data_IF_736769543364
#
_entry.id   IF_736769543364
#
_cell.length_a   1.000
_cell.length_b   1.000
_cell.length_c   1.000
_cell.angle_alpha   90.00
_cell.angle_beta   90.00
_cell.angle_gamma   90.00
#
_symmetry.space_group_name_H-M   'P 1'
#
loop_
_entity.id
_entity.type
_entity.pdbx_description
1 polymer ?
#
# COMPACT_ATOMS: atom_id res chain seq x y z
N UNK A 1 -35.90 1.50 13.31
CA UNK A 1 -34.73 1.28 12.39
C UNK A 1 -33.00 1.99 12.60
N UNK A 2 -32.48 1.16 12.77
CA UNK A 2 -30.64 2.12 13.16
C UNK A 2 -29.91 2.58 11.59
N UNK A 3 -30.31 3.89 11.83
CA UNK A 3 -29.87 5.12 11.00
C UNK A 3 -28.49 4.43 10.56
N UNK A 4 -27.88 4.00 9.75
CA UNK A 4 -26.58 3.55 8.70
C UNK A 4 -26.25 4.84 8.13
N UNK A 5 -25.11 5.51 8.64
CA UNK A 5 -24.92 7.04 8.75
C UNK A 5 -23.06 6.47 7.95
N UNK A 6 -23.93 6.37 6.50
CA UNK A 6 -22.35 6.52 5.49
C UNK A 6 -21.44 7.60 5.49
N UNK A 7 -20.33 7.34 6.36
CA UNK A 7 -19.18 8.04 6.60
C UNK A 7 -18.13 8.10 5.08
N UNK A 8 -18.24 9.07 3.59
CA UNK A 8 -17.05 9.71 3.36
C UNK A 8 -15.98 9.52 3.59
N UNK A 9 -14.96 8.68 3.91
CA UNK A 9 -13.16 8.95 4.09
C UNK A 9 -12.59 9.21 2.74
N UNK A 10 -12.15 10.33 3.15
CA UNK A 10 -11.22 11.34 1.64
C UNK A 10 -9.66 10.67 2.06
N UNK A 11 -8.93 10.31 0.74
CA UNK A 11 -7.64 9.48 0.67
C UNK A 11 -6.72 10.20 2.78
N UNK A 12 -6.81 11.11 2.89
CA UNK A 12 -6.47 11.77 4.49
C UNK A 12 -6.98 10.97 5.44
N UNK A 13 -8.37 11.16 5.02
CA UNK A 13 -9.26 10.17 6.65
C UNK A 13 -8.67 8.70 6.36
N UNK A 14 -8.70 8.37 5.43
CA UNK A 14 -8.28 6.88 4.86
C UNK A 14 -7.17 6.44 5.54
N UNK A 15 -5.76 7.40 5.73
CA UNK A 15 -4.66 6.97 5.88
C UNK A 15 -4.55 7.55 7.28
N UNK A 16 -5.12 8.72 7.88
CA UNK A 16 -4.92 8.66 9.12
C UNK A 16 -5.69 8.37 10.32
N UNK A 17 -6.58 7.40 9.54
CA UNK A 17 -7.47 6.71 10.37
C UNK A 17 -6.76 5.25 10.14
N UNK A 18 -6.72 4.31 8.74
CA UNK A 18 -5.77 3.42 9.01
C UNK A 18 -4.28 3.47 9.90
N UNK A 19 -3.96 4.77 9.73
CA UNK A 19 -2.58 4.74 11.07
C UNK A 19 -2.99 4.33 12.48
N UNK A 20 -4.50 4.91 12.86
CA UNK A 20 -4.66 4.65 13.99
C UNK A 20 -5.07 3.24 14.30
N UNK A 21 -5.80 2.41 13.36
CA UNK A 21 -6.19 1.42 13.28
C UNK A 21 -4.87 0.03 13.40
N UNK A 22 -3.87 0.81 12.36
CA UNK A 22 -2.51 -0.07 12.69
C UNK A 22 -2.25 0.12 14.10
N UNK A 23 -2.06 1.07 14.44
CA UNK A 23 -1.53 1.76 15.88
C UNK A 23 -2.70 0.92 17.10
N UNK A 24 -4.16 0.90 17.01
CA UNK A 24 -5.15 0.04 17.43
C UNK A 24 -4.55 -1.61 17.18
N UNK A 25 -4.56 -2.46 16.17
CA UNK A 25 -4.29 -3.63 15.76
C UNK A 25 -2.90 -4.13 16.57
N UNK A 26 -1.91 -3.32 15.83
CA UNK A 26 -0.58 -3.79 17.43
C UNK A 26 -1.00 -3.80 18.75
N UNK A 27 -1.84 -2.66 19.40
CA UNK A 27 -1.86 -2.84 20.76
C UNK A 27 -2.84 -3.94 21.26
N UNK A 28 -3.24 -4.74 20.36
CA UNK A 28 -4.23 -5.66 20.56
C UNK A 28 -3.80 -7.45 20.10
N UNK A 29 -2.65 -7.00 19.36
CA UNK A 29 -1.55 -8.02 19.22
C UNK A 29 -0.87 -7.90 20.49
N UNK A 30 -0.43 -7.05 20.99
CA UNK A 30 0.43 -7.41 22.28
C UNK A 30 0.15 -7.96 23.35
N UNK A 31 -1.85 -7.28 23.94
CA UNK A 31 -2.77 -8.00 24.51
C UNK A 31 -2.70 -9.64 24.29
N UNK A 32 -3.14 -9.85 23.17
CA UNK A 32 -3.21 -11.37 22.84
C UNK A 32 -2.03 -12.38 23.09
N UNK A 33 -0.70 -11.75 22.87
CA UNK A 33 0.89 -11.84 22.62
C UNK A 33 1.12 -11.96 24.53
N UNK A 34 -0.11 -11.78 25.26
CA UNK A 34 0.72 -11.98 26.87
C UNK A 34 -0.10 -13.11 26.71
N UNK A 35 -0.71 -13.64 26.73
CA UNK A 35 -1.96 -15.15 27.04
C UNK A 35 -1.19 -16.06 26.16
N UNK A 36 0.07 -15.90 25.05
CA UNK A 36 0.50 -16.85 24.66
C UNK A 36 1.53 -17.93 25.82
N UNK A 37 1.61 -18.99 25.96
CA UNK A 37 2.35 -19.30 27.17
C UNK A 37 2.38 -20.97 26.89
N UNK A 38 3.88 -21.27 27.16
CA UNK A 38 4.01 -22.75 26.68
C UNK A 38 2.65 -23.57 27.66
N UNK A 39 2.38 -24.95 26.56
CA UNK A 39 0.98 -25.76 26.92
C UNK A 39 -0.48 -24.98 26.44
N UNK A 40 -0.28 -24.13 25.95
CA UNK A 40 -1.77 -23.81 25.07
C UNK A 40 -1.53 -24.22 23.63
N UNK A 41 -2.66 -24.71 23.06
CA UNK A 41 -2.99 -25.66 22.17
C UNK A 41 -2.83 -24.23 20.52
N UNK A 42 -2.79 -24.34 19.37
CA UNK A 42 -2.75 -22.99 17.90
C UNK A 42 -4.56 -22.83 18.44
N UNK A 43 -5.16 -24.22 18.60
CA UNK A 43 -6.53 -23.84 18.68
C UNK A 43 -6.95 -23.25 19.95
N UNK A 44 -6.34 -23.47 21.30
CA UNK A 44 -6.98 -22.39 22.03
C UNK A 44 -6.71 -20.54 21.91
N UNK A 45 -5.04 -20.77 21.33
CA UNK A 45 -4.71 -19.63 21.16
C UNK A 45 -5.29 -18.22 20.21
N UNK A 46 -5.93 -19.34 19.04
CA UNK A 46 -7.15 -18.82 17.97
C UNK A 46 -8.17 -18.38 19.03
N UNK A 47 -9.10 -19.48 19.63
CA UNK A 47 -10.18 -19.23 20.35
C UNK A 47 -9.90 -17.68 21.24
N UNK A 48 -9.04 -17.69 22.03
CA UNK A 48 -8.09 -16.82 23.03
C UNK A 48 -8.25 -15.35 22.55
N UNK A 49 -7.65 -15.09 20.91
CA UNK A 49 -7.21 -14.06 20.17
C UNK A 49 -8.53 -13.65 19.76
N UNK A 50 -9.49 -14.63 19.28
CA UNK A 50 -10.70 -14.25 18.63
C UNK A 50 -11.60 -13.80 20.45
N UNK A 51 -11.63 -14.07 21.37
CA UNK A 51 -12.24 -13.56 22.51
C UNK A 51 -11.75 -12.13 23.30
N UNK A 52 -10.33 -11.95 22.27
CA UNK A 52 -10.00 -10.50 23.00
C UNK A 52 -10.15 -9.40 21.63
N UNK A 53 -10.14 -10.28 20.66
CA UNK A 53 -10.66 -9.43 19.50
C UNK A 53 -12.24 -9.00 19.95
N UNK A 54 -13.18 -10.05 20.21
CA UNK A 54 -14.19 -9.43 20.83
C UNK A 54 -14.32 -8.64 21.92
N UNK A 55 -13.85 -8.52 22.87
CA UNK A 55 -13.50 -7.58 24.01
C UNK A 55 -13.16 -5.77 23.32
N UNK A 56 -12.08 -5.65 21.94
CA UNK A 56 -12.20 -4.77 21.94
C UNK A 56 -13.51 -3.79 21.07
N UNK A 57 -14.51 -4.65 20.97
CA UNK A 57 -15.81 -4.30 20.23
C UNK A 57 -15.39 -4.76 18.23
N UNK A 58 -14.46 -5.89 17.51
CA UNK A 58 -13.96 -6.24 16.82
C UNK A 58 -14.77 -7.24 16.46
N UNK A 59 -16.06 -7.09 15.24
CA UNK A 59 -17.19 -8.31 14.72
C UNK A 59 -16.60 -8.55 13.53
N UNK A 60 -15.68 -8.07 12.57
CA UNK A 60 -14.90 -8.91 11.51
C UNK A 60 -13.78 -8.95 11.25
N UNK A 61 -13.25 -9.59 10.85
CA UNK A 61 -11.83 -9.57 10.64
C UNK A 61 -11.89 -9.89 9.16
N UNK A 62 -10.53 -9.17 8.68
CA UNK A 62 -10.20 -9.46 7.08
C UNK A 62 -9.56 -10.78 6.76
N UNK A 63 -8.85 -11.66 8.08
CA UNK A 63 -8.97 -13.05 8.00
C UNK A 63 -8.82 -13.43 9.32
N UNK A 64 -9.03 -14.55 9.58
CA UNK A 64 -9.36 -15.07 11.23
C UNK A 64 -7.51 -14.77 11.77
N UNK A 65 -7.50 -15.04 12.94
CA UNK A 65 -6.28 -14.70 14.39
C UNK A 65 -5.24 -16.05 13.56
N UNK A 66 -4.12 -16.09 12.45
CA UNK A 66 -3.33 -16.97 12.33
C UNK A 66 -1.86 -17.58 13.30
N UNK A 67 -2.36 -18.42 14.22
CA UNK A 67 -1.61 -18.50 15.24
C UNK A 67 -1.06 -19.83 15.02
N UNK A 68 0.52 -19.63 14.81
CA UNK A 68 1.03 -21.21 14.20
C UNK A 68 2.48 -21.20 15.47
N UNK A 69 2.17 -22.60 15.89
CA UNK A 69 3.95 -22.90 16.66
C UNK A 69 4.89 -23.33 15.89
N UNK A 70 6.01 -23.40 16.74
CA UNK A 70 6.64 -24.49 15.70
C UNK A 70 6.97 -24.72 14.41
N UNK A 71 7.20 -25.85 14.23
CA UNK A 71 7.22 -26.31 13.03
C UNK A 71 6.06 -25.83 11.90
N UNK A 72 4.76 -25.33 12.66
CA UNK A 72 3.91 -25.15 11.95
C UNK A 72 3.78 -23.19 11.34
N UNK A 73 5.00 -22.33 11.89
CA UNK A 73 5.67 -21.40 11.52
C UNK A 73 5.84 -20.81 10.25
N UNK A 74 6.53 -22.18 9.36
CA UNK A 74 6.69 -22.41 7.53
C UNK A 74 5.07 -21.83 7.12
N UNK A 75 4.10 -22.21 7.90
CA UNK A 75 2.86 -22.64 7.10
C UNK A 75 2.01 -21.13 6.70
N UNK A 76 1.52 -20.66 5.52
CA UNK A 76 1.00 -19.79 4.98
C UNK A 76 -0.19 -19.73 4.87
N UNK A 77 -1.52 -19.05 5.12
CA UNK A 77 -3.10 -19.34 4.82
C UNK A 77 -3.27 -19.97 3.73
N UNK A 78 -2.41 -19.96 2.37
CA UNK A 78 -3.05 -21.22 1.54
C UNK A 78 -2.51 -22.55 1.85
N UNK A 79 -1.79 -23.01 3.10
CA UNK A 79 -1.69 -24.21 3.42
C UNK A 79 -2.54 -24.42 4.47
N UNK A 80 -2.90 -26.12 4.36
CA UNK A 80 -4.11 -26.39 5.37
C UNK A 80 -3.30 -27.12 6.28
N UNK A 81 -3.23 -26.54 7.31
CA UNK A 81 -2.45 -27.26 8.58
C UNK A 81 -3.45 -28.42 8.89
N UNK A 82 -2.27 -29.62 9.19
CA UNK A 82 -2.21 -30.89 9.18
C UNK A 82 -2.80 -31.43 10.48
N UNK A 83 -2.00 -31.01 11.67
CA UNK A 83 -2.13 -30.98 12.93
C UNK A 83 -2.12 -29.95 13.78
N UNK A 84 -3.23 -29.72 14.71
CA UNK A 84 -2.82 -28.40 15.89
C UNK A 84 -2.00 -28.90 16.73
N UNK A 85 -0.35 -27.81 17.17
CA UNK A 85 0.44 -27.90 17.22
C UNK A 85 0.17 -27.17 19.21
N UNK A 86 0.81 -27.77 19.98
CA UNK A 86 1.02 -27.54 21.58
C UNK A 86 2.21 -26.67 21.86
N UNK A 87 2.40 -25.19 21.98
CA UNK A 87 3.31 -24.41 22.77
C UNK A 87 4.13 -25.00 23.58
N UNK A 88 5.06 -25.38 22.94
CA UNK A 88 6.33 -26.26 24.28
C UNK A 88 7.23 -24.78 24.90
N UNK A 89 7.96 -25.13 25.97
CA UNK A 89 8.75 -24.66 26.89
C UNK A 89 10.25 -23.52 25.84
N UNK A 90 10.10 -24.65 25.26
CA UNK A 90 11.13 -23.61 24.05
C UNK A 90 10.77 -23.83 22.63
N UNK A 91 10.43 -22.76 22.48
CA UNK A 91 9.24 -22.79 20.85
C UNK A 91 9.22 -21.12 20.22
N UNK A 92 8.66 -21.08 19.21
CA UNK A 92 8.49 -20.28 18.57
C UNK A 92 7.06 -20.30 18.16
N UNK A 93 6.34 -18.85 18.07
CA UNK A 93 5.07 -18.60 17.76
C UNK A 93 5.20 -17.65 16.77
N UNK A 94 4.51 -17.88 15.43
CA UNK A 94 4.14 -16.69 14.27
C UNK A 94 2.42 -16.61 15.40
N UNK A 95 2.44 -15.29 15.23
CA UNK A 95 1.35 -14.11 15.71
C UNK A 95 0.55 -13.48 14.86
N UNK A 96 -0.46 -13.44 14.57
CA UNK A 96 -0.99 -12.15 12.73
C UNK A 96 -2.29 -12.23 13.71
N UNK A 97 -2.85 -10.99 13.04
CA UNK A 97 -4.42 -10.80 13.04
C UNK A 97 -4.57 -9.39 12.41
N UNK A 98 -5.82 -9.72 11.15
CA UNK A 98 -6.09 -8.47 10.33
C UNK A 98 -7.45 -8.05 11.04
N UNK A 99 -7.91 -7.39 12.05
CA UNK A 99 -9.22 -6.74 12.19
C UNK A 99 -9.58 -6.12 11.73
N UNK A 100 -10.82 -5.65 11.43
CA UNK A 100 -11.85 -5.03 10.69
C UNK A 100 -12.30 -3.46 11.50
N UNK A 101 -11.33 -2.62 11.56
CA UNK A 101 -11.86 -1.32 12.75
C UNK A 101 -12.68 -0.32 12.07
N UNK A 102 -13.99 0.39 12.07
CA UNK A 102 -14.17 1.40 11.54
C UNK A 102 -14.59 1.06 9.64
N UNK A 103 -14.54 0.06 9.42
CA UNK A 103 -14.72 -1.13 8.27
C UNK A 103 -12.96 -0.90 7.21
N UNK A 104 -12.32 -0.29 7.98
CA UNK A 104 -10.93 -0.56 8.24
C UNK A 104 -10.01 -1.78 8.34
N UNK A 105 -9.29 -2.48 7.69
CA UNK A 105 -8.29 -3.75 7.67
C UNK A 105 -6.89 -2.75 8.68
N UNK A 106 -6.83 -3.26 9.98
CA UNK A 106 -5.64 -2.91 10.87
C UNK A 106 -5.38 -4.45 10.68
N UNK A 107 -4.29 -4.74 10.03
CA UNK A 107 -2.69 -5.79 9.84
C UNK A 107 -1.75 -5.42 11.20
N UNK A 108 -1.64 -6.88 11.74
CA UNK A 108 -0.95 -6.72 12.95
C UNK A 108 0.01 -8.02 13.22
N UNK A 109 0.98 -8.94 12.77
CA UNK A 109 1.61 -9.45 13.18
C UNK A 109 3.00 -9.73 13.42
N UNK A 110 3.51 -10.89 14.16
CA UNK A 110 5.11 -10.51 15.07
C UNK A 110 5.48 -12.04 14.81
N UNK A 111 6.69 -12.29 15.76
CA UNK A 111 7.06 -13.46 15.91
C UNK A 111 7.58 -13.58 17.20
N UNK A 112 6.88 -14.27 18.68
CA UNK A 112 7.51 -14.25 19.67
C UNK A 112 7.94 -15.96 19.65
N UNK A 113 9.43 -15.57 20.69
CA UNK A 113 10.62 -16.54 20.81
C UNK A 113 10.33 -17.19 22.57
N UNK A 114 10.06 -18.16 22.60
CA UNK A 114 9.79 -19.14 24.00
C UNK A 114 11.27 -19.66 24.52
N UNK A 115 11.53 -19.51 25.53
CA UNK A 115 12.87 -20.11 26.14
C UNK A 115 14.29 -19.74 25.56
N UNK A 116 15.75 -20.31 25.36
CA UNK A 116 16.79 -19.72 25.35
C UNK A 116 17.59 -19.91 24.13
N UNK A 117 16.54 -20.52 22.97
CA UNK A 117 17.17 -21.25 21.71
C UNK A 117 17.87 -20.35 20.80
N UNK A 118 19.09 -19.96 20.54
CA UNK A 118 19.72 -19.25 19.63
C UNK A 118 18.96 -19.20 18.19
N UNK A 119 18.37 -20.16 17.38
CA UNK A 119 18.07 -19.85 16.18
C UNK A 119 16.65 -19.45 16.46
N UNK A 120 15.98 -19.53 17.26
CA UNK A 120 14.39 -18.62 17.49
C UNK A 120 14.70 -17.41 17.23
N UNK A 121 15.50 -17.37 18.29
CA UNK A 121 16.21 -15.20 18.57
C UNK A 121 16.71 -14.75 17.31
N UNK A 122 17.60 -15.45 16.59
CA UNK A 122 18.33 -14.80 15.37
C UNK A 122 17.34 -14.25 14.60
N UNK A 123 15.85 -15.74 14.03
CA UNK A 123 15.12 -15.81 13.66
C UNK A 123 14.03 -15.05 13.57
N UNK A 124 14.02 -14.40 14.92
CA UNK A 124 12.62 -13.35 15.63
C UNK A 124 13.87 -12.15 15.11
N UNK A 125 15.32 -11.69 15.44
CA UNK A 125 16.00 -10.44 15.47
C UNK A 125 16.28 -10.27 13.72
N UNK A 126 16.16 -11.32 13.09
CA UNK A 126 16.72 -10.86 11.52
C UNK A 126 15.75 -10.41 11.04
N UNK A 127 14.11 -11.02 11.06
CA UNK A 127 13.11 -10.98 10.18
C UNK A 127 12.71 -9.08 10.53
N UNK A 128 13.02 -8.71 11.96
CA UNK A 128 12.98 -7.61 12.70
C UNK A 128 13.73 -6.40 11.66
N UNK A 129 15.08 -7.07 11.74
CA UNK A 129 16.33 -6.39 11.17
C UNK A 129 16.16 -6.04 9.43
N UNK A 130 15.70 -6.66 9.08
CA UNK A 130 15.16 -6.64 7.27
C UNK A 130 14.24 -6.20 7.09
N UNK A 131 13.11 -5.97 7.66
CA UNK A 131 11.90 -5.23 7.70
C UNK A 131 12.58 -3.74 8.12
N UNK A 132 13.37 -3.35 9.12
CA UNK A 132 13.71 -2.45 9.40
C UNK A 132 14.78 -1.52 8.03
N UNK A 133 15.44 -2.24 7.75
CA UNK A 133 15.96 -2.10 6.60
C UNK A 133 15.94 -1.99 5.63
N UNK A 134 14.57 -2.98 5.04
CA UNK A 134 13.96 -2.79 3.95
C UNK A 134 13.03 -1.00 4.02
N UNK A 135 12.26 -0.72 5.11
CA UNK A 135 11.53 0.16 5.19
C UNK A 135 12.53 1.90 5.69
N UNK A 136 13.35 1.51 5.60
CA UNK A 136 14.68 2.36 5.98
C UNK A 136 14.86 2.93 4.17
N UNK A 137 15.02 1.55 3.37
CA UNK A 137 15.39 1.50 1.68
C UNK A 137 14.43 2.54 1.10
N UNK A 138 12.86 2.07 1.35
CA UNK A 138 12.04 2.25 0.88
C UNK A 138 11.69 4.18 1.43
N UNK A 139 12.23 4.12 2.36
CA UNK A 139 11.91 6.03 3.10
C UNK A 139 13.03 6.52 2.11
N UNK A 140 14.40 6.09 2.45
CA UNK A 140 15.25 7.25 1.65
C UNK A 140 15.15 7.00 -0.17
N UNK A 141 15.09 5.74 -0.41
CA UNK A 141 14.97 5.75 -2.27
C UNK A 141 13.74 5.63 -3.23
N UNK A 142 13.11 5.82 -2.48
CA UNK A 142 11.11 5.45 -2.96
C UNK A 142 11.79 4.88 -4.17
N UNK A 143 12.09 3.31 -3.81
CA UNK A 143 12.09 2.78 -5.04
C UNK A 143 10.80 1.86 -5.17
N UNK A 144 10.01 1.04 -6.66
CA UNK A 144 9.61 0.31 -6.64
C UNK A 144 8.76 -1.08 -5.72
N UNK A 145 7.93 -1.69 -5.42
CA UNK A 145 7.26 -2.73 -4.56
C UNK A 145 8.33 -3.80 -5.54
N UNK A 146 8.72 -4.11 -6.93
CA UNK A 146 9.43 -5.02 -7.19
C UNK A 146 10.91 -4.86 -6.91
N UNK A 147 11.55 -3.27 -7.12
CA UNK A 147 12.82 -2.83 -6.51
C UNK A 147 13.02 -3.01 -4.83
N UNK A 148 11.95 -3.04 -4.35
CA UNK A 148 12.11 -3.11 -2.92
C UNK A 148 11.96 -4.67 -2.15
N UNK A 149 10.94 -5.51 -2.90
CA UNK A 149 10.96 -6.91 -2.49
C UNK A 149 12.58 -7.50 -3.22
N UNK A 150 13.57 -7.22 -3.85
CA UNK A 150 14.62 -7.49 -4.66
C UNK A 150 15.71 -7.33 -3.67
N UNK A 151 15.77 -5.97 -3.23
CA UNK A 151 16.09 -5.48 -2.02
C UNK A 151 16.20 -6.26 -0.62
N UNK A 152 15.06 -6.47 0.02
CA UNK A 152 14.73 -7.49 1.07
C UNK A 152 15.54 -8.93 0.57
N UNK A 153 14.69 -9.31 -0.60
CA UNK A 153 15.44 -10.93 -0.74
C UNK A 153 16.99 -11.08 -0.52
N UNK A 154 17.54 -10.27 -1.22
CA UNK A 154 19.01 -9.88 -0.96
C UNK A 154 19.52 -9.70 0.44
N UNK A 155 19.13 -9.02 1.22
CA UNK A 155 19.28 -8.66 2.90
C UNK A 155 19.01 -10.36 3.24
N UNK A 156 18.04 -10.93 2.87
CA UNK A 156 17.83 -12.00 3.55
C UNK A 156 18.73 -13.40 3.01
N UNK A 157 18.96 -13.36 1.90
CA UNK A 157 20.51 -14.40 1.25
C UNK A 157 21.50 -13.85 2.22
N UNK A 158 22.23 -12.50 2.60
CA UNK A 158 23.22 -11.75 2.81
C UNK A 158 23.08 -12.53 4.09
N UNK A 159 22.14 -12.44 5.16
CA UNK A 159 21.68 -13.00 6.32
C UNK A 159 22.11 -14.97 6.42
N UNK A 160 21.97 -15.22 5.44
CA UNK A 160 21.74 -17.09 5.36
C UNK A 160 20.67 -17.67 5.69
N UNK A 161 19.07 -16.95 5.27
CA UNK A 161 17.70 -17.09 5.10
C UNK A 161 17.39 -17.16 4.32
N UNK A 162 15.86 -17.59 4.14
CA UNK A 162 15.03 -17.98 2.94
C UNK A 162 14.27 -17.02 2.68
N UNK A 163 13.98 -16.03 1.69
CA UNK A 163 12.79 -15.53 1.83
C UNK A 163 11.75 -15.64 1.24
N UNK A 164 10.49 -15.77 1.82
CA UNK A 164 8.88 -15.60 1.25
C UNK A 164 8.51 -15.13 0.58
N UNK A 165 8.63 -15.18 -0.91
CA UNK A 165 7.85 -14.07 -1.73
C UNK A 165 6.14 -13.66 -1.96
N UNK A 166 5.46 -15.01 -0.93
CA UNK A 166 4.10 -14.80 -0.81
C UNK A 166 3.40 -15.76 -0.28
N UNK A 167 2.76 -15.17 0.59
CA UNK A 167 2.40 -13.55 0.79
C UNK A 167 3.47 -12.12 0.54
N UNK A 168 3.05 -11.65 0.01
CA UNK A 168 3.56 -9.92 -0.27
C UNK A 168 2.54 -9.49 0.37
N UNK A 169 3.20 -8.12 1.14
CA UNK A 169 2.24 -7.35 1.50
C UNK A 169 1.37 -6.81 0.49
N UNK A 170 -0.12 -6.46 0.96
CA UNK A 170 -0.93 -5.81 0.56
C UNK A 170 -1.52 -4.11 0.66
N UNK A 171 -2.40 -3.66 -0.01
CA UNK A 171 -3.31 -2.55 0.49
C UNK A 171 -3.94 -3.04 1.65
N UNK A 172 -4.47 -1.65 2.55
CA UNK A 172 -4.93 -1.62 3.22
C UNK A 172 -5.98 -1.45 2.58
N UNK A 173 -7.44 -2.12 3.37
CA UNK A 173 -9.11 -1.71 2.39
C UNK A 173 -9.64 -1.25 3.78
N UNK A 174 -10.51 -0.09 2.88
CA UNK A 174 -11.90 -0.02 3.63
C UNK A 174 -12.87 0.37 2.15
N UNK A 175 -12.52 0.89 1.33
CA UNK A 175 -12.79 0.61 -0.04
C UNK A 175 -11.86 0.37 -1.30
N UNK A 176 -12.37 -0.13 -2.14
CA UNK A 176 -11.60 -0.27 -3.66
C UNK A 176 -11.15 0.33 -4.31
N UNK A 177 -9.68 0.96 -4.20
CA UNK A 177 -8.98 1.84 -4.90
C UNK A 177 -8.26 0.60 -6.17
N UNK A 178 -9.07 0.55 -7.27
CA UNK A 178 -8.61 0.41 -8.44
C UNK A 178 -7.67 -0.67 -9.26
N UNK A 179 -8.04 -2.02 -9.16
CA UNK A 179 -7.30 -2.74 -10.06
C UNK A 179 -6.13 -3.78 -9.66
N UNK A 180 -5.05 -2.90 -8.75
CA UNK A 180 -4.13 -4.01 -8.23
C UNK A 180 -4.99 -5.02 -7.27
N UNK A 181 -4.55 -6.21 -7.84
CA UNK A 181 -4.83 -7.49 -7.11
C UNK A 181 -3.35 -8.54 -7.04
N UNK A 182 -2.23 -7.98 -6.65
CA UNK A 182 -1.65 -8.41 -6.49
C UNK A 182 -0.57 -8.08 -5.68
N UNK A 183 0.43 -9.09 -4.63
CA UNK A 183 1.55 -8.58 -4.28
C UNK A 183 2.03 -7.34 -4.20
N UNK A 184 2.91 -6.77 -3.08
CA UNK A 184 3.92 -5.73 -3.34
C UNK A 184 5.04 -5.88 -3.87
N UNK A 185 4.99 -6.96 -3.78
CA UNK A 185 6.63 -7.66 -4.55
C UNK A 185 6.55 -7.52 -6.46
N UNK A 186 5.42 -7.27 -6.85
CA UNK A 186 5.01 -7.32 -8.17
C UNK A 186 4.86 -5.61 -8.68
N UNK A 187 4.33 -4.61 -7.81
CA UNK A 187 3.72 -3.41 -7.89
C UNK A 187 5.13 -2.59 -8.28
N UNK A 188 4.82 -2.21 -9.91
CA UNK A 188 5.68 -1.51 -11.02
C UNK A 188 5.69 0.17 -10.35
N UNK A 189 5.45 0.04 -9.51
CA UNK A 189 5.46 2.29 -9.02
C UNK A 189 5.79 1.88 -7.03
N UNK A 190 6.13 3.15 -7.30
CA UNK A 190 6.59 3.32 -5.16
C UNK A 190 5.43 3.04 -4.34
N UNK A 191 5.31 1.67 -3.56
CA UNK A 191 4.27 2.33 -2.71
C UNK A 191 3.89 3.00 -2.41
N UNK A 192 2.58 3.32 -2.11
CA UNK A 192 2.16 4.81 -1.45
C UNK A 192 1.89 5.14 -0.03
N UNK A 193 2.32 5.73 0.90
CA UNK A 193 2.25 5.86 2.48
C UNK A 193 0.80 5.99 3.35
N UNK A 194 0.87 5.30 3.93
CA UNK A 194 -0.48 4.85 4.65
C UNK A 194 -1.32 4.31 3.89
N UNK A 195 -1.26 3.29 3.23
CA UNK A 195 -1.99 2.48 1.88
C UNK A 195 -1.58 1.20 2.15
N UNK A 196 -0.04 0.40 2.48
CA UNK A 196 0.23 -0.64 2.20
C UNK A 196 1.24 -0.82 3.10
N UNK A 197 0.26 -2.33 3.47
CA UNK A 197 1.69 -2.85 4.49
C UNK A 197 2.53 -3.26 4.07
N UNK A 198 3.76 -3.05 4.47
CA UNK A 198 5.42 -4.39 4.15
C UNK A 198 5.41 -6.04 4.76
N UNK A 199 5.64 -6.96 4.83
CA UNK A 199 5.42 -7.91 5.09
C UNK A 199 6.98 -8.73 4.43
N UNK A 200 7.43 -9.30 5.58
CA UNK A 200 8.98 -10.18 5.40
C UNK A 200 8.95 -11.37 6.51
N UNK A 201 8.49 -12.11 5.86
CA UNK A 201 8.40 -13.74 5.96
C UNK A 201 9.79 -14.11 5.69
N UNK A 202 10.40 -14.61 6.59
CA UNK A 202 11.95 -15.66 6.20
C UNK A 202 11.46 -17.00 6.97
N UNK A 203 12.48 -17.97 6.76
CA UNK A 203 12.65 -19.38 7.06
C UNK A 203 13.91 -19.97 6.52
N UNK A 204 14.27 -20.35 8.57
CA UNK A 204 15.49 -20.93 8.31
C UNK A 204 15.91 -22.01 6.58
N UNK A 205 16.90 -22.18 6.14
CA UNK A 205 17.24 -23.15 4.78
C UNK A 205 16.99 -25.02 5.29
N UNK A 206 17.63 -24.75 6.13
CA UNK A 206 17.63 -26.55 6.20
C UNK A 206 16.56 -27.27 7.49
N UNK A 207 15.72 -26.14 8.54
CA UNK A 207 15.51 -26.22 9.46
C UNK A 207 13.37 -25.79 9.08
N UNK A 208 12.39 -26.51 9.38
CA UNK A 208 10.73 -26.42 9.25
C UNK A 208 10.90 -24.91 10.17
N UNK A 209 11.45 -23.79 10.53
CA UNK A 209 11.20 -22.76 10.87
C UNK A 209 11.04 -21.30 10.72
N UNK A 210 10.17 -20.62 10.74
CA UNK A 210 10.13 -18.82 10.46
C UNK A 210 9.72 -17.98 11.38
N UNK A 211 9.81 -16.88 10.71
CA UNK A 211 9.79 -15.73 11.30
C UNK A 211 9.08 -14.60 9.96
N UNK A 212 8.09 -13.34 11.14
CA UNK A 212 7.34 -12.51 10.35
C UNK A 212 7.69 -11.40 11.12
N UNK A 213 7.27 -10.22 10.73
CA UNK A 213 7.25 -8.84 10.85
C UNK A 213 6.82 -8.27 9.96
N UNK A 214 5.66 -6.80 10.20
CA UNK A 214 4.76 -6.36 9.22
C UNK A 214 4.60 -5.02 9.78
N UNK A 215 4.46 -3.65 8.71
CA UNK A 215 3.82 -2.67 9.58
C UNK A 215 3.56 -1.66 8.05
N UNK A 216 2.55 -0.74 8.56
CA UNK A 216 1.70 0.04 7.61
C UNK A 216 2.97 1.74 7.92
N UNK A 217 2.69 2.32 6.61
CA UNK A 217 3.48 3.30 5.92
C UNK A 217 2.95 4.72 6.30
N UNK A 218 3.35 5.62 6.39
CA UNK A 218 2.80 6.89 7.20
C UNK A 218 2.67 8.29 6.88
N UNK A 219 2.44 9.44 5.96
CA UNK A 219 2.44 10.65 5.65
C UNK A 219 1.25 11.72 5.01
N UNK A 220 1.16 12.43 5.55
CA UNK A 220 0.58 13.86 4.95
C UNK A 220 -0.69 14.75 3.81
N UNK A 221 -1.76 13.29 3.46
CA UNK A 221 -3.00 13.26 3.30
C UNK A 221 -3.70 14.29 3.38
N UNK A 222 -4.39 14.78 1.75
CA UNK A 222 -5.89 15.06 1.33
C UNK A 222 -5.78 15.44 -0.04
N UNK A 223 -6.66 14.72 -0.90
CA UNK A 223 -7.48 15.22 -1.90
C UNK A 223 -9.09 15.68 -1.89
N UNK A 224 -9.36 17.24 -2.89
CA UNK A 224 -10.73 17.59 -2.78
C UNK A 224 -10.81 17.38 -4.51
N UNK A 225 -9.95 17.56 -5.24
CA UNK A 225 -9.67 17.70 -6.42
C UNK A 225 -8.58 17.34 -7.01
N UNK A 226 -8.44 16.70 -8.27
CA UNK A 226 -7.06 16.21 -9.26
C UNK A 226 -6.56 16.93 -10.43
N UNK A 227 -5.70 16.97 -10.56
CA UNK A 227 -5.13 17.23 -11.90
C UNK A 227 -4.10 15.99 -12.52
N UNK A 228 -4.67 15.36 -13.62
CA UNK A 228 -4.27 14.34 -14.46
C UNK A 228 -3.30 15.00 -15.50
N UNK A 229 -2.22 14.59 -15.84
CA UNK A 229 -0.98 14.84 -16.23
C UNK A 229 -0.05 14.09 -16.61
N UNK A 230 0.89 14.39 -17.89
CA UNK A 230 1.83 13.25 -17.97
C UNK A 230 3.19 13.98 -18.81
N UNK A 231 4.04 13.82 -19.21
CA UNK A 231 4.87 14.45 -20.01
C UNK A 231 5.32 14.21 -21.40
N UNK A 232 5.27 14.80 -22.38
CA UNK A 232 5.72 14.53 -24.00
C UNK A 232 7.07 15.58 -24.04
N UNK A 233 7.10 14.85 -25.56
CA UNK A 233 8.70 16.10 -25.67
C UNK A 233 8.50 16.75 -27.48
N UNK A 234 9.05 17.92 -27.34
CA UNK A 234 9.47 19.12 -27.95
C UNK A 234 10.38 19.09 -28.63
N UNK A 235 10.71 18.24 -30.08
CA UNK A 235 11.87 18.14 -30.74
C UNK A 235 12.26 19.79 -31.32
N UNK A 236 10.90 20.66 -31.49
CA UNK A 236 11.69 21.64 -31.63
C UNK A 236 12.13 22.62 -30.44
N UNK A 237 11.75 22.46 -29.28
CA UNK A 237 12.76 23.04 -28.43
C UNK A 237 13.69 22.31 -27.75
N UNK A 238 14.25 20.82 -28.13
CA UNK A 238 14.98 19.99 -27.64
C UNK A 238 14.28 20.06 -26.06
N UNK A 239 12.79 19.82 -25.24
CA UNK A 239 12.78 19.63 -23.84
C UNK A 239 11.77 19.00 -23.79
N UNK A 240 11.68 18.16 -22.94
CA UNK A 240 10.24 18.26 -22.09
C UNK A 240 8.78 18.99 -22.45
N UNK A 241 7.68 18.69 -22.71
CA UNK A 241 6.88 19.32 -22.61
C UNK A 241 5.41 18.74 -21.17
N UNK A 242 5.07 19.35 -20.31
CA UNK A 242 3.73 18.74 -19.75
C UNK A 242 2.76 19.10 -20.30
N UNK A 243 1.91 17.94 -20.15
CA UNK A 243 0.41 17.73 -20.83
C UNK A 243 -0.55 17.95 -19.94
N UNK A 244 -1.39 18.80 -19.52
CA UNK A 244 -2.43 18.64 -18.86
C UNK A 244 -3.49 17.80 -19.39
N UNK A 245 -4.04 16.88 -19.13
CA UNK A 245 -5.27 15.89 -19.49
C UNK A 245 -6.86 16.65 -19.12
N UNK A 246 -6.47 16.72 -17.53
CA UNK A 246 -7.84 17.23 -16.89
C UNK A 246 -7.44 17.89 -15.96
N UNK A 247 -8.41 18.85 -15.03
CA UNK A 247 -8.44 19.18 -13.99
C UNK A 247 -10.24 19.17 -13.40
N UNK A 248 -10.29 18.24 -12.37
CA UNK A 248 -11.32 18.25 -11.63
C UNK A 248 -11.22 18.54 -10.48
N UNK A 249 -12.40 19.44 -10.13
CA UNK A 249 -12.91 19.80 -8.83
C UNK A 249 -14.09 19.18 -8.54
N UNK A 250 -14.71 18.58 -7.06
CA UNK A 250 -15.83 17.95 -6.50
C UNK A 250 -16.87 19.61 -6.79
N UNK A 251 -17.89 19.44 -7.10
CA UNK A 251 -18.81 19.98 -7.70
C UNK A 251 -18.99 21.49 -6.47
N UNK A 252 -19.34 20.91 -4.99
CA UNK A 252 -19.15 21.65 -3.81
C UNK A 252 -17.57 22.58 -3.52
N UNK A 253 -16.95 21.95 -4.29
CA UNK A 253 -15.38 22.70 -3.87
C UNK A 253 -15.28 23.39 -5.14
N UNK A 254 -15.99 23.61 -6.15
CA UNK A 254 -15.56 24.86 -7.27
C UNK A 254 -15.93 26.39 -6.38
N UNK A 255 -15.26 27.30 -7.79
CA UNK A 255 -15.11 28.84 -7.21
C UNK A 255 -14.58 29.07 -5.91
N UNK A 256 -14.09 28.20 -5.61
CA UNK A 256 -13.04 28.25 -4.10
C UNK A 256 -11.34 28.52 -4.60
N UNK A 257 -11.37 28.60 -5.69
CA UNK A 257 -9.51 28.27 -6.31
C UNK A 257 -8.90 27.19 -6.24
N UNK A 258 -9.54 26.37 -6.12
CA UNK A 258 -9.00 24.68 -5.99
C UNK A 258 -7.96 24.40 -7.71
N UNK A 259 -8.92 24.50 -8.23
CA UNK A 259 -8.56 23.96 -9.60
C UNK A 259 -7.53 25.28 -10.62
N UNK A 260 -7.22 26.47 -9.60
CA UNK A 260 -6.42 27.30 -9.89
C UNK A 260 -5.01 26.74 -9.40
N UNK A 261 -4.99 26.68 -7.87
CA UNK A 261 -4.29 26.24 -7.23
C UNK A 261 -3.58 24.63 -8.41
N UNK A 262 -4.48 23.87 -8.46
CA UNK A 262 -3.40 22.62 -9.18
C UNK A 262 -3.32 22.68 -10.96
N UNK A 263 -3.61 23.62 -11.18
CA UNK A 263 -2.84 23.92 -12.36
C UNK A 263 -1.38 24.75 -11.99
N UNK A 264 -1.76 25.57 -11.36
CA UNK A 264 -0.50 26.65 -10.85
C UNK A 264 0.50 25.40 -10.49
N UNK A 265 -0.02 24.08 -9.92
CA UNK A 265 1.13 22.94 -9.25
C UNK A 265 1.68 22.73 -10.61
N UNK A 266 0.90 22.17 -11.52
CA UNK A 266 1.01 21.81 -13.09
C UNK A 266 2.61 22.43 -13.62
N UNK A 267 2.08 23.85 -13.65
CA UNK A 267 2.96 25.07 -14.32
C UNK A 267 4.17 24.72 -13.69
N UNK A 268 4.35 24.73 -11.96
CA UNK A 268 5.74 24.49 -11.19
C UNK A 268 6.51 23.08 -11.74
N UNK A 269 5.79 21.98 -11.63
CA UNK A 269 5.88 21.05 -11.97
C UNK A 269 6.71 21.03 -13.69
N UNK A 270 6.03 21.75 -14.62
CA UNK A 270 6.59 21.41 -15.98
C UNK A 270 7.81 22.76 -15.77
N UNK A 271 7.92 23.79 -14.49
CA UNK A 271 9.53 24.83 -14.69
C UNK A 271 10.36 23.67 -14.19
N UNK A 272 10.26 23.04 -13.07
CA UNK A 272 11.12 22.23 -12.23
C UNK A 272 12.05 20.95 -12.88
N UNK A 273 11.12 20.78 -13.95
CA UNK A 273 12.05 19.28 -14.49
C UNK A 273 12.03 19.47 -16.52
N UNK A 274 12.55 21.08 -16.00
CA UNK A 274 13.11 21.64 -17.38
C UNK A 274 11.73 22.05 -18.44
N UNK A 275 11.09 21.57 -18.50
CA UNK A 275 9.90 21.47 -20.06
C UNK A 275 10.21 23.42 -20.32
N UNK A 276 10.17 23.09 -21.65
CA UNK A 276 10.05 24.13 -22.37
C UNK A 276 8.76 24.97 -22.75
N UNK A 277 8.03 24.20 -22.53
CA UNK A 277 6.53 24.58 -22.47
C UNK A 277 5.38 23.67 -21.23
N UNK A 278 4.29 23.94 -21.65
CA UNK A 278 3.17 23.15 -20.95
C UNK A 278 1.81 23.10 -21.70
N UNK A 279 1.07 22.11 -21.95
CA UNK A 279 0.18 22.17 -22.69
C UNK A 279 -1.05 21.52 -22.49
N UNK A 280 -2.15 21.81 -22.65
CA UNK A 280 -3.73 20.99 -22.68
C UNK A 280 -4.99 21.26 -23.59
N UNK A 281 -5.80 20.64 -23.84
CA UNK A 281 -6.93 20.81 -24.77
C UNK A 281 -7.82 21.57 -23.80
N UNK A 282 -8.72 22.52 -24.04
CA UNK A 282 -9.99 22.94 -23.87
C UNK A 282 -11.12 22.83 -24.50
N UNK A 283 -12.09 22.54 -23.89
CA UNK A 283 -13.41 22.25 -24.99
C UNK A 283 -13.88 24.09 -25.45
N UNK A 284 -14.37 24.34 -26.46
CA UNK A 284 -14.26 25.54 -27.41
C UNK A 284 -15.60 26.22 -26.30
N UNK A 285 -16.20 25.91 -25.85
CA UNK A 285 -17.57 26.09 -25.12
C UNK A 285 -16.88 26.82 -24.14
N UNK A 286 -16.12 26.48 -23.33
CA UNK A 286 -16.17 26.49 -21.43
C UNK A 286 -15.04 27.88 -21.90
N UNK A 287 -16.01 29.21 -21.75
CA UNK A 287 -15.32 29.82 -21.85
C UNK A 287 -14.71 30.52 -20.21
N UNK A 288 -15.20 30.44 -19.34
CA UNK A 288 -14.33 30.52 -18.12
C UNK A 288 -13.00 29.89 -18.05
N UNK A 289 -13.22 28.79 -18.37
CA UNK A 289 -11.63 28.60 -18.68
C UNK A 289 -10.74 28.87 -19.44
N UNK A 290 -11.42 29.11 -20.30
CA UNK A 290 -10.50 29.98 -21.49
C UNK A 290 -9.84 31.38 -21.47
N UNK A 291 -10.81 31.69 -20.50
CA UNK A 291 -10.86 33.53 -19.99
C UNK A 291 -9.62 33.29 -18.80
N UNK A 292 -9.80 31.73 -18.11
CA UNK A 292 -8.45 31.83 -16.77
C UNK A 292 -7.51 31.61 -17.57
N UNK A 293 -7.16 30.89 -18.67
CA UNK A 293 -5.97 30.38 -19.43
C UNK A 293 -5.02 31.58 -20.06
N UNK A 294 -6.11 31.91 -21.09
CA UNK A 294 -5.90 33.30 -21.72
C UNK A 294 -5.29 34.49 -20.43
N UNK A 295 -5.99 34.97 -19.50
CA UNK A 295 -5.26 35.65 -18.57
C UNK A 295 -3.87 35.10 -17.64
N UNK A 296 -3.51 33.61 -17.69
CA UNK A 296 -2.22 33.30 -17.35
C UNK A 296 -1.14 33.45 -18.73
N UNK A 297 -1.70 33.75 -19.85
CA UNK A 297 -0.51 33.80 -20.75
C UNK A 297 -0.25 33.06 -21.64
N UNK A 298 -1.31 32.17 -21.22
CA UNK A 298 -1.78 30.55 -22.08
C UNK A 298 -2.37 31.66 -23.43
N UNK A 299 -1.75 31.02 -24.66
CA UNK A 299 -2.20 31.45 -26.03
C UNK A 299 -2.87 30.23 -26.93
N UNK A 300 -4.19 30.60 -27.17
CA UNK A 300 -4.45 29.17 -28.42
C UNK A 300 -3.79 28.96 -29.93
N UNK A 301 -2.72 28.03 -29.98
CA UNK A 301 -2.22 28.08 -30.74
C UNK A 301 -3.43 27.77 -32.22
N UNK A 302 -3.30 28.35 -33.41
CA UNK A 302 -4.74 28.13 -34.24
C UNK A 302 -4.07 27.62 -35.46
N UNK A 303 -2.63 27.84 -35.96
CA UNK A 303 -1.99 26.66 -36.96
C UNK A 303 -1.96 25.41 -36.88
N UNK A 304 -1.74 24.72 -35.41
CA UNK A 304 -1.57 22.93 -35.13
C UNK A 304 -3.22 22.33 -34.96
N UNK A 305 -3.55 22.05 -35.59
CA UNK A 305 -4.98 21.52 -35.43
C UNK A 305 -5.41 20.18 -34.84
N UNK A 306 -5.43 19.91 -33.53
CA UNK A 306 -5.83 18.30 -33.60
C UNK A 306 -6.49 17.38 -34.05
N UNK A 307 -5.86 16.45 -34.83
CA UNK A 307 -6.61 15.53 -35.43
C UNK A 307 -6.68 14.12 -34.77
N UNK A 308 -7.60 13.55 -34.38
CA UNK A 308 -7.84 11.98 -33.91
C UNK A 308 -8.00 10.93 -34.66
N UNK A 309 -7.66 10.21 -34.62
CA UNK A 309 -7.91 8.60 -34.91
C UNK A 309 -8.90 8.07 -33.95
N UNK A 310 -10.10 7.81 -33.72
CA UNK A 310 -10.72 6.68 -32.92
C UNK A 310 -10.25 4.94 -32.78
N UNK A 311 -10.44 4.18 -32.07
CA UNK A 311 -10.29 2.78 -31.95
C UNK A 311 -11.00 1.93 -33.02
N UNK A 312 -12.19 3.17 -33.94
CA UNK A 312 -12.87 1.46 -34.89
C UNK A 312 -12.14 1.97 -36.33
N UNK A 313 -11.59 3.31 -36.43
CA UNK A 313 -10.91 3.73 -37.44
C UNK A 313 -8.90 3.24 -36.92
N UNK A 314 -8.88 3.06 -36.28
CA UNK A 314 -7.31 2.60 -35.99
C UNK A 314 -7.66 1.03 -36.26
N UNK A 315 -8.06 0.05 -36.25
CA UNK A 315 -8.51 -1.16 -36.22
C UNK A 315 -8.62 -1.44 -38.00
N UNK A 316 -9.49 -0.32 -38.58
CA UNK A 316 -9.81 -0.28 -40.10
C UNK A 316 -8.22 0.59 -40.74
N UNK A 317 -7.43 0.61 -40.37
CA UNK A 317 -6.45 1.22 -40.71
C UNK A 317 -5.34 0.14 -40.45
N UNK A 318 -5.26 -0.45 -39.33
CA UNK A 318 -4.54 -1.81 -39.54
C UNK A 318 -4.85 -3.04 -40.02
N UNK A 319 -6.14 -3.15 -40.67
CA UNK A 319 -6.70 -4.32 -41.50
C UNK A 319 -5.98 -4.02 -43.23
N UNK A 320 -5.38 -2.68 -43.45
CA UNK A 320 -4.97 -2.17 -44.63
C UNK A 320 -3.69 -1.93 -44.88
N UNK A 321 -2.64 -2.35 -44.01
CA UNK A 321 -1.51 -2.51 -43.65
C UNK A 321 -0.73 -3.91 -43.64
#
# INVERSE_FOLDING_TARGET
>A
MQDISVKEYTQKQIIEESKKVAVKAKRILQEISTFIKPGISESEAKLKADEILRAHEIRKNWHNPYINFGTNSVLTFLDKTKETMVLRDIDIAYVDIGPIINGIEGDAGHTLVFGEDKLFKELQFQSKRIFDLGVKYWKEKKPTGIDLYQYIHKLTEDAGFVFHLNPAGHLIGSFPHIGWKKGLNTYPYTPEEGVWILEVQIRHPEKSYGAFYEYLAEVNNKPVAYAFYFFTYSSFLAKPTLYLEDIFVLPEYRSKGIGKALFKHCVKMAHEEDCGRMEWMVLDWNKTAIDFYEKVGAQQIKEWLPYRLDEQNLEKLLKNI
#
